data_IF_529837773539
#
_entry.id   IF_529837773539
#
_cell.length_a   1.000
_cell.length_b   1.000
_cell.length_c   1.000
_cell.angle_alpha   90.00
_cell.angle_beta   90.00
_cell.angle_gamma   90.00
#
_symmetry.space_group_name_H-M   'P 1'
#
loop_
_entity.id
_entity.type
_entity.pdbx_description
1 polymer ?
#
# COMPACT_ATOMS: atom_id res chain seq x y z
N UNK A 1 24.16 2.51 3.47
CA UNK A 1 23.30 3.07 2.98
C UNK A 1 21.80 2.59 2.93
N UNK A 2 21.08 4.09 3.40
CA UNK A 2 20.02 3.63 4.36
C UNK A 2 19.02 3.50 2.59
N UNK A 3 18.25 2.01 3.26
CA UNK A 3 17.59 1.66 2.01
C UNK A 3 15.72 2.62 1.99
N UNK A 4 15.47 3.48 1.15
CA UNK A 4 14.56 4.42 1.25
C UNK A 4 13.32 3.60 1.28
N UNK A 5 13.16 2.16 1.46
CA UNK A 5 11.94 1.42 2.00
C UNK A 5 11.77 1.42 3.24
N UNK A 6 12.62 1.59 4.44
CA UNK A 6 12.81 2.13 5.60
C UNK A 6 12.25 3.44 5.81
N UNK A 7 12.45 4.30 5.20
CA UNK A 7 12.11 5.92 5.51
C UNK A 7 10.70 5.65 5.19
N UNK A 8 10.25 5.29 3.86
CA UNK A 8 8.67 5.57 3.92
C UNK A 8 7.87 4.39 4.37
N UNK A 9 8.52 3.54 5.24
CA UNK A 9 7.94 2.13 6.04
C UNK A 9 6.87 1.63 5.14
N UNK A 10 7.28 1.37 3.81
CA UNK A 10 6.78 0.64 2.87
C UNK A 10 6.58 -0.98 3.26
N UNK A 11 7.05 -1.60 3.85
CA UNK A 11 7.22 -3.29 4.20
C UNK A 11 6.26 -2.89 5.37
N UNK A 12 5.89 -1.87 6.17
CA UNK A 12 4.66 -1.77 7.15
C UNK A 12 3.66 -1.28 6.68
N UNK A 13 3.19 -0.46 5.36
CA UNK A 13 2.06 -0.19 4.78
C UNK A 13 1.28 -1.47 4.18
N UNK A 14 2.52 -2.61 3.44
CA UNK A 14 2.31 -3.52 2.29
C UNK A 14 1.38 -4.52 3.68
N UNK A 15 2.08 -5.06 4.77
CA UNK A 15 1.46 -5.62 5.74
C UNK A 15 0.36 -5.35 6.38
N UNK A 16 -0.03 -4.06 6.48
CA UNK A 16 -1.03 -3.63 6.54
C UNK A 16 -2.54 -3.48 5.81
N UNK A 17 -1.68 -3.96 4.24
CA UNK A 17 -2.48 -3.60 3.23
C UNK A 17 -3.10 -5.22 3.02
N UNK A 18 -2.47 -5.98 3.18
CA UNK A 18 -2.60 -7.52 3.56
C UNK A 18 -3.28 -8.38 4.55
N UNK A 19 -3.08 -7.08 6.05
CA UNK A 19 -4.23 -7.75 6.95
C UNK A 19 -5.23 -7.63 6.45
N UNK A 20 -5.78 -5.73 6.35
CA UNK A 20 -7.21 -5.80 5.98
C UNK A 20 -7.73 -6.20 4.62
N UNK A 21 -7.34 -6.59 3.87
CA UNK A 21 -7.34 -7.72 2.70
C UNK A 21 -8.05 -8.78 2.92
N UNK A 22 -7.28 -9.53 3.65
CA UNK A 22 -7.89 -10.99 4.55
C UNK A 22 -8.94 -10.24 5.97
N UNK A 23 -9.12 -9.53 6.22
CA UNK A 23 -10.38 -8.82 6.77
C UNK A 23 -11.26 -9.01 6.08
N UNK A 24 -11.25 -7.60 5.04
CA UNK A 24 -12.33 -8.40 3.89
C UNK A 24 -12.91 -9.11 3.40
N UNK A 25 -11.74 -10.35 3.11
CA UNK A 25 -12.42 -11.50 2.84
C UNK A 25 -13.61 -12.66 3.73
N UNK A 26 -13.33 -11.93 5.17
CA UNK A 26 -14.54 -12.91 5.81
C UNK A 26 -15.66 -11.96 5.36
N UNK A 27 -16.63 -13.27 5.31
CA UNK A 27 -18.27 -13.03 4.80
C UNK A 27 -19.06 -12.47 5.79
N UNK A 28 -18.68 -12.01 6.79
CA UNK A 28 -19.14 -11.23 8.04
C UNK A 28 -18.80 -9.67 8.13
N UNK A 29 -17.44 -9.53 6.89
CA UNK A 29 -17.04 -8.21 6.81
C UNK A 29 -18.08 -7.20 6.13
N UNK A 30 -18.74 -7.66 4.85
CA UNK A 30 -19.74 -6.88 4.42
C UNK A 30 -21.03 -6.58 5.08
N UNK A 31 -21.57 -6.97 6.52
CA UNK A 31 -22.30 -7.06 7.33
C UNK A 31 -22.88 -5.94 7.80
N UNK A 32 -21.29 -5.24 8.09
CA UNK A 32 -21.14 -3.91 8.61
C UNK A 32 -20.51 -2.75 7.06
N UNK A 33 -22.03 -2.10 6.79
CA UNK A 33 -21.30 -1.61 5.57
C UNK A 33 -20.31 0.24 5.61
N UNK A 34 -20.57 0.83 7.54
CA UNK A 34 -19.93 1.87 7.82
C UNK A 34 -17.95 0.91 7.75
N UNK A 35 -18.38 -0.01 8.56
CA UNK A 35 -17.07 -0.78 8.57
C UNK A 35 -15.93 -0.92 7.39
N UNK A 36 -17.00 -1.37 6.55
CA UNK A 36 -17.04 -1.93 5.17
C UNK A 36 -16.22 -0.63 4.27
N UNK A 37 -16.99 0.60 4.52
CA UNK A 37 -16.39 1.47 3.58
C UNK A 37 -15.08 2.19 4.27
N UNK A 38 -15.19 2.07 5.40
CA UNK A 38 -14.01 2.64 6.16
C UNK A 38 -12.23 2.13 5.89
N UNK A 39 -12.10 0.04 6.14
CA UNK A 39 -11.65 -0.03 5.64
C UNK A 39 -11.10 -0.22 4.15
N UNK A 40 -12.07 -0.23 3.27
CA UNK A 40 -12.10 -0.12 1.87
C UNK A 40 -10.86 1.34 1.25
N UNK A 41 -11.54 2.20 1.73
CA UNK A 41 -11.37 3.55 2.04
C UNK A 41 -9.14 3.46 2.22
N UNK A 42 -9.54 2.77 3.33
CA UNK A 42 -7.50 2.84 3.70
C UNK A 42 -7.10 1.64 3.24
N UNK A 43 -7.40 0.64 2.62
CA UNK A 43 -6.58 -0.15 1.90
C UNK A 43 -6.54 0.29 0.14
N UNK A 44 -7.21 1.19 -0.37
CA UNK A 44 -7.07 2.06 -1.67
C UNK A 44 -6.12 3.27 -0.83
N UNK A 45 -6.02 4.13 0.11
CA UNK A 45 -5.25 4.95 0.23
C UNK A 45 -3.77 4.43 0.62
N UNK A 46 -3.23 3.23 1.44
CA UNK A 46 -2.13 2.95 1.55
C UNK A 46 -1.53 2.21 0.15
N UNK A 47 -2.38 1.27 -0.70
CA UNK A 47 -1.99 1.31 -2.12
C UNK A 47 -1.64 2.55 -3.10
N UNK A 48 -2.19 3.61 -3.25
CA UNK A 48 -1.80 4.34 -3.65
C UNK A 48 -0.55 4.84 -3.46
N UNK A 49 -0.38 5.09 -2.09
CA UNK A 49 1.05 5.49 -1.30
C UNK A 49 1.83 4.63 -1.68
N UNK A 50 1.85 3.02 -1.57
CA UNK A 50 3.08 2.45 -2.14
C UNK A 50 3.36 2.19 -4.12
N UNK A 51 2.24 2.48 -4.45
CA UNK A 51 2.64 2.71 -5.99
C UNK A 51 3.10 3.85 -6.25
N UNK A 52 2.84 4.85 -5.33
CA UNK A 52 3.22 6.53 -6.01
C UNK A 52 4.90 6.19 -5.64
N UNK A 53 5.10 5.65 -4.56
CA UNK A 53 6.79 5.55 -4.20
C UNK A 53 7.15 4.64 -5.13
N UNK A 54 6.86 3.36 -6.14
CA UNK A 54 7.36 2.08 -6.77
C UNK A 54 7.61 3.53 -8.23
N UNK A 55 6.15 4.00 -8.71
CA UNK A 55 6.46 4.78 -9.77
C UNK A 55 7.61 5.43 -9.48
N UNK A 56 8.18 6.60 -8.61
CA UNK A 56 9.41 7.47 -8.56
C UNK A 56 10.63 7.07 -8.25
N UNK A 57 10.45 5.50 -7.73
CA UNK A 57 11.82 4.85 -7.47
C UNK A 57 12.12 4.19 -9.62
N UNK A 58 10.96 3.48 -9.99
CA UNK A 58 11.08 2.79 -11.09
C UNK A 58 11.75 4.54 -12.32
N UNK A 59 11.39 4.94 -12.59
CA UNK A 59 11.33 6.42 -13.28
C UNK A 59 12.70 6.69 -12.52
N UNK A 60 13.15 6.45 -11.57
CA UNK A 60 14.43 6.96 -11.02
C UNK A 60 15.78 5.74 -11.68
N UNK A 61 15.13 4.59 -11.50
CA UNK A 61 16.08 3.68 -11.96
C UNK A 61 16.05 3.59 -13.59
N UNK A 62 15.11 4.04 -14.24
CA UNK A 62 15.00 4.40 -15.53
C UNK A 62 16.02 5.34 -15.91
N UNK A 63 15.96 6.51 -15.43
CA UNK A 63 16.99 7.72 -15.50
C UNK A 63 18.18 7.04 -15.58
N UNK A 64 18.80 6.84 -14.48
CA UNK A 64 20.07 6.18 -14.10
C UNK A 64 20.87 5.23 -14.90
N UNK A 65 20.02 4.57 -15.24
CA UNK A 65 19.99 3.67 -17.23
C UNK A 65 20.71 4.34 -18.13
N UNK A 66 20.11 5.60 -18.69
CA UNK A 66 19.98 6.43 -19.32
C UNK A 66 21.28 7.77 -19.32
N UNK A 67 22.02 7.46 -18.11
CA UNK A 67 22.75 8.64 -17.86
C UNK A 67 24.69 7.16 -17.70
#
# INVERSE_FOLDING_TARGET
>A
MIKWGIIFDLSTKEREVKKLEKEMSQESFWSDQEKAQEVTKRVKELKDAISEFNELKDNLEELAILL
#
